data_IF_797662852411
#
_entry.id   IF_797662852411
#
_cell.length_a   1.000
_cell.length_b   1.000
_cell.length_c   1.000
_cell.angle_alpha   90.00
_cell.angle_beta   90.00
_cell.angle_gamma   90.00
#
_symmetry.space_group_name_H-M   'P 1'
#
loop_
_entity.id
_entity.type
_entity.pdbx_description
1 polymer ?
#
# COMPACT_ATOMS: atom_id res chain seq x y z
N UNK A 1 -48.68 -42.89 -32.00
CA UNK A 1 -47.35 -41.79 -32.16
C UNK A 1 -47.38 -41.31 -31.14
N UNK A 2 -46.27 -41.19 -30.20
CA UNK A 2 -46.30 -40.58 -29.60
C UNK A 2 -44.90 -39.53 -29.29
N UNK A 3 -45.24 -38.17 -29.11
CA UNK A 3 -44.25 -36.77 -29.89
C UNK A 3 -43.75 -36.97 -28.54
N UNK A 4 -42.39 -37.52 -28.48
CA UNK A 4 -40.81 -37.04 -27.52
C UNK A 4 -40.53 -35.57 -28.01
N UNK A 5 -41.33 -34.32 -26.86
CA UNK A 5 -40.78 -33.35 -26.38
C UNK A 5 -39.39 -32.98 -26.15
N UNK A 6 -38.86 -32.75 -26.67
CA UNK A 6 -37.48 -32.43 -26.04
C UNK A 6 -37.45 -30.86 -25.55
N UNK A 7 -37.51 -31.02 -24.44
CA UNK A 7 -37.17 -29.54 -24.36
C UNK A 7 -35.25 -29.20 -23.99
N UNK A 8 -35.11 -28.30 -25.04
CA UNK A 8 -33.37 -27.74 -25.17
C UNK A 8 -33.54 -26.44 -23.53
N UNK A 9 -32.76 -26.94 -22.61
CA UNK A 9 -32.30 -26.07 -21.55
C UNK A 9 -30.86 -25.13 -21.93
N UNK A 10 -31.34 -24.03 -22.35
CA UNK A 10 -30.48 -23.06 -22.82
C UNK A 10 -30.06 -22.52 -21.30
N UNK A 11 -29.13 -22.87 -20.78
CA UNK A 11 -27.90 -22.58 -20.07
C UNK A 11 -27.71 -21.29 -20.10
N UNK A 12 -27.79 -20.22 -19.72
CA UNK A 12 -28.01 -18.60 -19.63
C UNK A 12 -26.10 -18.45 -19.15
N UNK A 13 -25.16 -18.68 -19.46
CA UNK A 13 -23.83 -18.42 -19.59
C UNK A 13 -24.19 -16.55 -19.06
N UNK A 14 -24.15 -16.07 -17.78
CA UNK A 14 -24.23 -14.75 -17.40
C UNK A 14 -22.33 -15.03 -17.19
N UNK A 15 -22.47 -13.56 -18.08
CA UNK A 15 -20.69 -13.16 -17.97
C UNK A 15 -20.49 -12.83 -16.78
N UNK A 16 -19.77 -13.77 -16.19
CA UNK A 16 -19.16 -12.87 -14.59
C UNK A 16 -18.25 -11.38 -15.38
N UNK A 17 -18.74 -10.53 -14.93
CA UNK A 17 -18.14 -9.13 -15.07
C UNK A 17 -17.69 -9.28 -13.93
N UNK A 18 -16.43 -9.16 -13.85
CA UNK A 18 -15.85 -9.44 -12.84
C UNK A 18 -15.53 -7.51 -12.34
N UNK A 19 -16.02 -7.70 -11.44
CA UNK A 19 -16.41 -6.15 -10.52
C UNK A 19 -15.11 -5.44 -10.42
N UNK A 20 -14.97 -4.17 -11.20
CA UNK A 20 -13.74 -3.46 -11.31
C UNK A 20 -13.64 -2.94 -10.15
N UNK A 21 -12.53 -2.92 -9.46
CA UNK A 21 -11.68 -2.95 -8.23
C UNK A 21 -11.56 -1.39 -8.13
N UNK A 22 -11.36 -0.53 -7.23
CA UNK A 22 -11.92 0.70 -6.64
C UNK A 22 -11.07 1.25 -5.90
N UNK A 23 -10.46 2.58 -5.58
CA UNK A 23 -9.80 2.90 -4.50
C UNK A 23 -11.18 2.88 -3.24
N UNK A 24 -10.38 2.53 -2.30
CA UNK A 24 -11.52 2.36 -0.92
C UNK A 24 -12.24 0.90 -1.24
N UNK A 25 -12.19 -0.01 -1.73
CA UNK A 25 -12.08 -1.37 -2.21
C UNK A 25 -11.36 -2.08 -0.49
N UNK A 26 -12.19 -3.28 0.45
CA UNK A 26 -11.71 -3.39 1.17
C UNK A 26 -11.04 -4.93 0.26
N UNK A 27 -9.47 -5.49 0.58
CA UNK A 27 -8.62 -6.40 0.90
C UNK A 27 -8.74 -7.59 1.54
N UNK A 28 -9.00 -8.67 1.48
CA UNK A 28 -9.60 -9.58 2.50
C UNK A 28 -8.65 -10.90 2.64
N UNK A 29 -8.68 -11.43 3.33
CA UNK A 29 -7.98 -13.22 3.21
C UNK A 29 -8.25 -13.76 2.06
N UNK A 30 -7.18 -14.57 1.41
CA UNK A 30 -7.42 -14.94 0.22
C UNK A 30 -7.09 -14.17 -0.80
N UNK A 31 -6.56 -12.70 -0.82
CA UNK A 31 -6.79 -11.89 -1.89
C UNK A 31 -8.03 -11.45 -2.65
N UNK A 32 -9.16 -11.77 -1.62
CA UNK A 32 -10.38 -10.59 -2.65
C UNK A 32 -10.33 -9.60 -1.74
N UNK A 33 -10.66 -9.07 -3.28
CA UNK A 33 -11.28 -7.53 -2.76
C UNK A 33 -12.69 -7.72 -2.80
N UNK A 34 -13.44 -6.94 -1.94
CA UNK A 34 -14.99 -6.49 -2.14
C UNK A 34 -15.14 -5.40 -2.00
N UNK A 35 -15.78 -4.83 -2.47
CA UNK A 35 -16.56 -3.32 -2.64
C UNK A 35 -17.10 -2.64 -1.15
N UNK A 36 -16.54 -1.97 -0.76
CA UNK A 36 -17.05 -1.10 0.28
C UNK A 36 -18.38 -0.72 0.98
N UNK A 37 -19.50 -1.12 -0.14
CA UNK A 37 -20.84 -1.66 -0.21
C UNK A 37 -20.75 -2.71 0.38
N UNK A 38 -20.57 -3.72 0.03
CA UNK A 38 -20.76 -5.19 0.40
C UNK A 38 -19.84 -5.96 1.21
N UNK A 39 -18.93 -4.80 1.85
CA UNK A 39 -17.84 -5.71 3.06
C UNK A 39 -18.75 -5.26 4.12
N UNK A 40 -18.80 -7.06 4.62
CA UNK A 40 -19.35 -6.91 6.58
C UNK A 40 -18.51 -7.79 7.40
N UNK A 41 -18.48 -7.66 8.21
CA UNK A 41 -17.27 -8.09 9.06
C UNK A 41 -17.60 -9.20 9.55
N UNK A 42 -18.53 -10.51 9.04
CA UNK A 42 -19.17 -11.42 9.41
C UNK A 42 -18.79 -12.73 8.57
N UNK A 43 -18.64 -12.33 6.73
CA UNK A 43 -18.62 -13.23 5.81
C UNK A 43 -17.18 -12.41 5.20
N UNK A 44 -16.54 -11.57 6.04
CA UNK A 44 -14.76 -10.92 5.45
C UNK A 44 -14.06 -10.61 6.18
N UNK A 45 -13.11 -10.93 6.57
CA UNK A 45 -11.93 -10.50 7.38
C UNK A 45 -10.74 -9.59 6.60
N UNK A 46 -10.90 -8.58 6.64
CA UNK A 46 -10.23 -7.51 6.26
C UNK A 46 -8.55 -7.58 6.67
N UNK A 47 -7.76 -7.55 5.55
CA UNK A 47 -6.37 -7.30 5.42
C UNK A 47 -5.72 -6.20 4.99
N UNK A 48 -6.46 -5.51 4.31
CA UNK A 48 -5.90 -4.29 4.28
C UNK A 48 -7.27 -3.07 3.18
N UNK A 49 -7.00 -2.35 3.23
CA UNK A 49 -7.93 -0.80 1.79
C UNK A 49 -7.11 -0.65 0.38
N UNK A 50 -7.52 -0.52 -0.26
CA UNK A 50 -7.29 -0.68 -1.43
C UNK A 50 -7.26 1.36 -1.93
N UNK A 51 -5.85 1.27 -1.97
CA UNK A 51 -5.71 3.09 -2.27
C UNK A 51 -5.41 3.44 -3.57
N UNK A 52 -4.89 2.38 -4.59
CA UNK A 52 -4.50 2.66 -6.51
C UNK A 52 -4.59 1.27 -6.92
N UNK A 53 -5.46 1.82 -7.91
CA UNK A 53 -5.89 1.15 -8.28
C UNK A 53 -5.21 1.32 -9.72
N UNK A 54 -4.77 0.47 -10.49
CA UNK A 54 -4.32 0.26 -12.16
C UNK A 54 -4.80 0.88 -13.44
N UNK A 55 -4.47 1.15 -14.46
CA UNK A 55 -5.67 1.35 -15.83
C UNK A 55 -6.46 -0.02 -15.95
N UNK A 56 -5.83 -0.73 -16.02
CA UNK A 56 -6.64 -1.95 -16.16
C UNK A 56 -7.48 -2.67 -15.11
N UNK A 57 -7.85 -1.85 -14.08
CA UNK A 57 -8.72 -2.10 -13.03
C UNK A 57 -8.72 -3.47 -12.25
N UNK A 58 -7.63 -4.50 -12.40
CA UNK A 58 -7.48 -5.56 -11.66
C UNK A 58 -6.49 -5.52 -10.53
N UNK A 59 -5.43 -4.80 -11.03
CA UNK A 59 -4.27 -4.76 -9.90
C UNK A 59 -3.79 -3.04 -9.11
N UNK A 60 -2.96 -3.58 -8.34
CA UNK A 60 -2.76 -2.20 -7.54
C UNK A 60 -2.52 -2.37 -6.20
N UNK A 61 -2.25 -1.44 -5.23
CA UNK A 61 -1.94 -1.35 -3.55
C UNK A 61 -2.68 -1.08 -3.01
N UNK A 62 -2.61 -2.14 -1.79
CA UNK A 62 -3.80 -1.94 -0.40
C UNK A 62 -2.60 -1.80 0.54
N UNK A 63 -3.57 -0.84 1.47
CA UNK A 63 -2.69 -0.50 2.81
C UNK A 63 -3.15 -1.33 3.74
N UNK A 64 -1.88 -1.58 4.48
CA UNK A 64 -2.41 -2.72 6.26
C UNK A 64 -3.39 -2.28 6.73
N UNK A 65 -4.44 -2.41 7.51
CA UNK A 65 -5.28 -2.03 8.93
C UNK A 65 -4.65 -1.51 9.97
N UNK A 66 -3.74 -2.14 10.45
CA UNK A 66 -2.39 -1.24 11.17
C UNK A 66 -0.97 -0.76 10.95
N UNK A 67 -0.62 0.26 12.16
CA UNK A 67 0.72 0.98 11.88
C UNK A 67 1.34 -0.77 12.43
N UNK A 68 2.86 -0.95 11.96
CA UNK A 68 3.39 -1.16 12.17
C UNK A 68 4.59 -1.43 13.68
N UNK A 69 4.51 -0.42 13.36
CA UNK A 69 4.81 0.61 14.80
C UNK A 69 6.04 2.25 14.59
N UNK A 70 6.83 2.36 15.37
CA UNK A 70 7.59 3.06 14.83
C UNK A 70 9.04 2.86 14.98
N UNK A 71 9.52 3.01 14.10
CA UNK A 71 11.18 2.24 13.95
C UNK A 71 12.13 3.55 13.18
N UNK A 72 13.49 3.60 13.13
CA UNK A 72 14.03 4.01 12.86
C UNK A 72 14.41 2.87 10.96
N UNK A 73 14.76 3.78 9.94
CA UNK A 73 15.58 3.49 8.71
C UNK A 73 16.13 2.67 8.74
N UNK A 74 16.79 2.77 9.15
CA UNK A 74 18.29 1.58 9.68
C UNK A 74 19.41 2.04 8.53
N UNK A 75 20.76 1.13 8.58
CA UNK A 75 21.50 1.57 7.95
C UNK A 75 22.27 2.78 7.57
N UNK A 76 21.85 3.49 8.43
CA UNK A 76 23.04 5.19 8.63
C UNK A 76 24.47 5.13 7.92
N UNK A 77 24.60 5.80 6.93
CA UNK A 77 26.16 5.74 6.54
C UNK A 77 26.36 4.88 5.92
N UNK A 78 25.56 3.58 5.23
CA UNK A 78 25.68 2.33 4.32
C UNK A 78 25.40 2.65 3.10
N UNK A 79 25.65 2.05 1.88
CA UNK A 79 25.48 2.05 0.96
C UNK A 79 24.72 1.05 0.64
N UNK A 80 23.16 1.19 0.45
CA UNK A 80 21.63 -0.11 -0.27
C UNK A 80 21.95 -0.49 -1.07
N UNK A 81 22.56 -0.10 -2.54
CA UNK A 81 22.16 -0.45 -3.43
C UNK A 81 20.92 -0.03 -4.22
N UNK A 82 20.73 0.94 -3.13
CA UNK A 82 18.99 1.52 -4.00
C UNK A 82 19.36 2.74 -4.52
N UNK A 83 18.50 3.33 -5.63
CA UNK A 83 18.93 4.26 -6.32
C UNK A 83 18.42 5.35 -5.34
N UNK A 84 19.67 6.71 -5.51
CA UNK A 84 19.49 7.95 -4.36
C UNK A 84 18.65 8.97 -5.08
N UNK A 85 17.00 9.39 -5.09
CA UNK A 85 16.40 10.36 -5.26
C UNK A 85 16.47 11.45 -4.59
N UNK A 86 17.50 12.29 -5.47
CA UNK A 86 17.50 13.69 -4.45
C UNK A 86 17.14 14.55 -4.57
N UNK A 87 16.18 14.60 -5.44
CA UNK A 87 15.38 15.45 -6.23
C UNK A 87 13.44 14.84 -5.73
N UNK A 88 12.49 16.05 -5.05
CA UNK A 88 11.50 15.28 -4.43
C UNK A 88 10.84 14.94 -6.00
N UNK A 89 10.56 15.50 -7.29
CA UNK A 89 9.76 14.78 -8.09
C UNK A 89 10.84 13.65 -8.58
N UNK A 90 11.62 13.00 -8.79
CA UNK A 90 11.88 11.79 -8.52
C UNK A 90 11.53 11.04 -7.52
N UNK A 91 11.67 11.34 -6.49
CA UNK A 91 11.60 10.23 -5.75
C UNK A 91 9.84 9.97 -5.71
N UNK A 92 9.07 11.12 -6.23
CA UNK A 92 7.65 10.96 -6.23
C UNK A 92 7.03 10.42 -7.23
N UNK A 93 8.21 9.58 -8.53
CA UNK A 93 7.89 8.62 -9.25
C UNK A 93 8.95 7.56 -9.07
N UNK A 94 9.33 7.22 -7.28
CA UNK A 94 9.43 5.71 -7.03
C UNK A 94 8.51 5.19 -6.68
N UNK A 95 8.01 4.16 -7.63
CA UNK A 95 6.93 2.93 -7.45
C UNK A 95 6.95 2.05 -6.47
N UNK A 96 8.05 1.58 -6.58
CA UNK A 96 8.88 -0.12 -6.58
C UNK A 96 9.27 -0.14 -5.35
N UNK A 97 8.18 0.15 -4.29
CA UNK A 97 8.44 -0.42 -2.58
C UNK A 97 8.81 -2.00 -2.60
N UNK A 98 8.29 -2.72 -3.60
CA UNK A 98 8.69 -4.02 -3.07
C UNK A 98 9.67 -4.97 -3.42
N UNK A 99 10.89 -4.03 -4.51
CA UNK A 99 12.39 -4.22 -4.71
C UNK A 99 12.88 -3.66 -3.81
N UNK A 100 12.49 -2.38 -3.69
CA UNK A 100 13.82 -1.70 -2.41
C UNK A 100 13.43 -2.65 -0.79
N UNK A 101 12.52 -2.98 -0.71
CA UNK A 101 12.13 -3.56 0.55
C UNK A 101 12.86 -4.84 0.75
N UNK A 102 12.49 -5.71 -0.72
CA UNK A 102 13.75 -7.16 -0.46
C UNK A 102 15.05 -6.55 -1.18
N UNK A 103 15.67 -5.43 -1.62
CA UNK A 103 16.97 -4.98 -1.85
C UNK A 103 17.56 -4.89 -0.35
N UNK A 104 16.51 -4.24 0.23
CA UNK A 104 17.33 -3.92 1.90
C UNK A 104 17.99 -4.89 2.68
N UNK A 105 16.60 -5.98 2.49
CA UNK A 105 16.47 -6.98 3.56
C UNK A 105 17.43 -8.71 3.08
N UNK A 106 17.98 -8.37 1.59
CA UNK A 106 19.12 -9.04 1.43
C UNK A 106 20.73 -8.46 1.83
N UNK A 107 20.58 -6.91 2.59
CA UNK A 107 22.07 -7.10 3.45
C UNK A 107 21.92 -7.19 4.78
N UNK A 108 23.53 -7.47 4.50
CA UNK A 108 23.91 -8.06 6.33
C UNK A 108 24.07 -6.80 7.12
N UNK A 109 23.09 -5.96 7.52
CA UNK A 109 22.91 -5.03 8.20
C UNK A 109 21.23 -4.97 8.91
N UNK A 110 20.88 -4.14 9.86
CA UNK A 110 19.56 -4.10 10.26
C UNK A 110 18.80 -3.18 9.63
N UNK A 111 17.75 -2.93 9.64
CA UNK A 111 17.14 -2.09 8.82
C UNK A 111 15.53 -1.96 9.41
N UNK A 112 15.44 -1.72 10.69
CA UNK A 112 14.28 -2.04 11.42
C UNK A 112 12.60 -1.44 10.93
N UNK A 113 12.60 -0.83 9.81
CA UNK A 113 11.56 0.24 9.34
C UNK A 113 11.40 -1.26 8.30
N UNK A 114 11.88 -1.98 7.70
CA UNK A 114 11.93 -2.90 6.78
C UNK A 114 12.06 -4.21 7.19
N UNK A 115 12.68 -4.78 8.77
CA UNK A 115 12.26 -5.80 9.52
C UNK A 115 10.98 -6.16 9.58
N UNK A 116 9.84 -4.84 10.01
CA UNK A 116 9.27 -4.81 10.93
C UNK A 116 7.93 -5.21 10.03
N UNK A 117 8.25 -5.19 8.29
CA UNK A 117 6.99 -5.44 7.61
C UNK A 117 7.23 -7.40 7.31
N UNK A 118 5.72 -7.61 6.99
CA UNK A 118 5.83 -9.16 6.99
C UNK A 118 5.72 -9.32 5.57
N UNK A 119 7.77 -9.25 5.04
CA UNK A 119 7.72 -9.45 3.71
C UNK A 119 6.86 -10.81 3.32
N UNK A 120 7.67 -11.69 3.63
CA UNK A 120 7.38 -13.27 3.48
C UNK A 120 5.63 -13.66 3.24
N UNK A 121 4.62 -12.86 3.15
CA UNK A 121 3.45 -12.48 3.25
C UNK A 121 3.35 -11.82 1.86
N UNK A 122 3.87 -11.12 1.59
CA UNK A 122 3.94 -10.02 0.41
C UNK A 122 3.61 -8.61 0.96
N UNK A 123 3.57 -8.29 2.13
CA UNK A 123 3.77 -6.89 2.71
C UNK A 123 4.91 -6.28 2.85
N UNK A 124 5.44 -5.17 2.22
CA UNK A 124 6.58 -4.14 2.15
C UNK A 124 6.21 -3.04 2.49
N UNK A 125 7.58 -2.02 2.84
CA UNK A 125 7.58 -0.81 3.06
C UNK A 125 7.39 0.00 1.84
N UNK A 126 6.21 0.86 1.56
CA UNK A 126 6.09 1.62 0.19
C UNK A 126 7.38 2.65 -0.07
N UNK A 127 6.78 2.89 -1.62
CA UNK A 127 8.22 3.78 -1.81
C UNK A 127 7.47 4.91 -1.49
N UNK A 128 7.82 6.27 -1.93
CA UNK A 128 7.97 7.42 -1.92
C UNK A 128 6.44 7.87 -3.00
N UNK A 129 6.43 7.42 -3.91
CA UNK A 129 5.48 8.08 -4.67
C UNK A 129 4.13 6.85 -4.52
N UNK A 130 4.02 5.47 -3.86
CA UNK A 130 3.13 5.05 -3.62
C UNK A 130 2.51 5.55 -2.38
N UNK A 131 3.01 6.47 -1.34
CA UNK A 131 2.98 7.07 -0.34
C UNK A 131 2.35 8.21 -0.68
N UNK A 132 2.42 9.11 -1.73
CA UNK A 132 1.80 10.10 -2.37
C UNK A 132 1.11 9.55 -3.37
N UNK A 133 0.34 8.26 -3.52
CA UNK A 133 -0.83 7.66 -3.98
C UNK A 133 -1.81 7.54 -2.94
N UNK A 134 -1.15 6.59 -1.95
CA UNK A 134 -1.99 7.06 -0.60
C UNK A 134 -2.63 8.15 -0.40
N UNK A 135 -2.16 9.21 -0.26
CA UNK A 135 -2.28 10.60 0.38
C UNK A 135 -2.76 11.32 -0.26
N UNK A 136 -3.16 11.18 -1.49
CA UNK A 136 -3.98 11.99 -2.77
C UNK A 136 -5.47 11.14 -2.47
N UNK A 137 -5.31 9.91 -2.17
CA UNK A 137 -6.97 9.30 -2.26
C UNK A 137 -7.20 8.78 -0.30
N UNK A 138 -6.42 9.76 0.71
CA UNK A 138 -6.97 9.14 1.94
C UNK A 138 -8.06 9.68 2.65
N UNK A 139 -8.61 10.28 1.99
CA UNK A 139 -10.00 10.39 2.39
C UNK A 139 -11.07 8.93 2.33
N UNK A 140 -11.15 8.51 1.38
CA UNK A 140 -11.38 7.33 0.60
C UNK A 140 -11.04 6.15 1.33
N UNK A 141 -9.78 6.35 1.28
CA UNK A 141 -9.16 5.21 2.37
C UNK A 141 -9.32 5.13 3.70
N UNK A 142 -9.90 6.12 4.59
CA UNK A 142 -9.50 6.27 6.08
C UNK A 142 -11.15 5.84 5.93
N UNK A 143 -12.57 6.60 5.17
CA UNK A 143 -13.52 5.64 5.37
C UNK A 143 -13.71 4.64 5.59
N UNK A 144 -12.71 3.31 4.57
CA UNK A 144 -12.69 1.97 4.41
C UNK A 144 -12.37 1.57 5.80
N UNK A 145 -11.15 1.97 6.19
CA UNK A 145 -10.17 1.63 7.68
C UNK A 145 -11.44 1.72 7.91
N UNK A 146 -11.91 2.86 8.81
CA UNK A 146 -12.74 3.11 9.76
C UNK A 146 -13.75 1.70 9.78
N UNK A 147 -14.60 1.76 8.22
CA UNK A 147 -15.78 0.29 8.45
C UNK A 147 -15.01 -1.08 8.38
N UNK A 148 -13.64 -1.17 7.98
CA UNK A 148 -13.21 -2.68 8.45
C UNK A 148 -11.95 -2.76 9.84
N UNK A 149 -12.56 -1.93 10.83
CA UNK A 149 -11.90 -1.88 12.43
C UNK A 149 -10.54 -1.59 11.98
N UNK A 150 -9.87 -0.64 11.16
CA UNK A 150 -8.18 -1.06 10.62
C UNK A 150 -7.91 0.60 11.63
N UNK A 151 -6.69 1.04 11.56
CA UNK A 151 -6.26 2.37 12.50
C UNK A 151 -6.35 3.53 11.38
N UNK A 152 -6.89 4.97 11.42
CA UNK A 152 -7.14 5.67 10.37
C UNK A 152 -5.81 6.36 10.25
N UNK A 153 -5.12 6.59 9.11
CA UNK A 153 -4.33 7.41 8.93
C UNK A 153 -4.53 9.17 8.95
N UNK A 154 -4.07 9.81 10.09
CA UNK A 154 -3.80 10.94 10.50
C UNK A 154 -4.36 12.17 9.12
N UNK A 155 -4.84 12.79 9.16
CA UNK A 155 -4.41 13.60 8.01
C UNK A 155 -3.78 14.84 8.42
N UNK A 156 -2.98 14.70 9.15
CA UNK A 156 -2.40 16.09 9.96
C UNK A 156 -1.78 15.36 11.08
N UNK A 157 -0.09 15.57 11.52
CA UNK A 157 0.68 14.88 12.01
C UNK A 157 1.31 13.90 11.98
N UNK A 158 1.04 12.84 10.87
CA UNK A 158 1.38 11.39 11.41
C UNK A 158 2.79 11.56 10.11
N UNK A 159 4.17 10.63 10.40
CA UNK A 159 5.07 11.11 9.25
C UNK A 159 5.25 9.15 9.40
N UNK A 160 5.51 9.18 7.99
CA UNK A 160 5.66 7.50 7.97
C UNK A 160 6.92 7.04 6.78
N UNK A 161 7.91 6.83 7.07
CA UNK A 161 8.89 5.79 6.19
C UNK A 161 8.57 5.52 5.24
N UNK A 162 9.19 5.95 3.68
CA UNK A 162 9.27 5.57 2.61
C UNK A 162 10.70 4.59 2.11
N UNK A 163 10.59 3.22 1.82
CA UNK A 163 11.70 2.51 1.17
C UNK A 163 12.58 3.49 0.21
N UNK A 164 12.21 4.67 -0.33
CA UNK A 164 12.68 5.73 -0.85
C UNK A 164 14.02 6.30 -0.59
N UNK A 165 15.26 5.58 -0.81
CA UNK A 165 16.60 6.66 -0.29
C UNK A 165 17.00 7.54 -0.60
N UNK A 166 17.42 8.80 0.05
CA UNK A 166 17.92 10.17 -0.62
C UNK A 166 19.38 9.59 -0.47
N UNK A 167 20.11 9.50 0.01
CA UNK A 167 21.47 8.91 0.21
C UNK A 167 21.71 8.46 1.30
N UNK A 168 22.93 7.81 1.90
CA UNK A 168 23.79 6.97 2.67
C UNK A 168 22.99 7.10 3.88
N UNK A 169 22.68 8.58 4.40
CA UNK A 169 22.64 9.02 5.48
C UNK A 169 21.13 9.21 5.95
N UNK A 170 20.39 9.54 4.59
CA UNK A 170 18.96 10.27 4.70
C UNK A 170 18.02 9.25 3.92
N UNK A 171 15.99 9.23 4.55
CA UNK A 171 15.26 8.69 4.09
C UNK A 171 14.35 9.31 2.98
N UNK A 172 13.53 9.39 2.04
CA UNK A 172 12.09 10.18 2.36
C UNK A 172 10.98 9.70 3.16
N UNK A 173 10.18 10.35 3.31
CA UNK A 173 9.13 10.03 4.27
C UNK A 173 7.62 11.06 3.93
N UNK A 174 6.79 10.42 4.20
CA UNK A 174 5.36 11.21 3.56
C UNK A 174 5.08 11.80 5.31
N UNK A 175 5.04 13.22 5.11
CA UNK A 175 3.93 13.85 6.35
C UNK A 175 2.69 14.18 5.84
N UNK A 176 2.05 13.67 7.02
CA UNK A 176 0.25 14.23 6.75
C UNK A 176 0.12 15.69 7.15
N UNK A 177 0.28 16.75 6.39
CA UNK A 177 -0.01 18.20 6.49
C UNK A 177 -1.11 18.71 5.42
N UNK A 178 -1.77 18.40 5.65
CA UNK A 178 -3.02 19.05 5.02
C UNK A 178 -2.87 19.69 3.48
N UNK A 179 -2.31 18.41 2.89
CA UNK A 179 -2.47 18.42 1.25
C UNK A 179 -0.99 17.73 1.13
N UNK A 180 -0.53 17.11 -0.21
CA UNK A 180 0.51 16.74 -0.87
C UNK A 180 1.42 17.65 -1.63
N UNK A 181 1.86 18.90 -0.38
CA UNK A 181 2.46 19.96 -1.17
C UNK A 181 3.38 19.32 0.08
N UNK A 182 4.65 18.63 -0.40
CA UNK A 182 5.47 18.60 -0.15
C UNK A 182 6.18 19.60 -0.23
N UNK A 183 5.99 20.77 0.84
CA UNK A 183 6.72 22.13 0.76
C UNK A 183 8.00 21.98 0.44
N UNK A 184 8.48 23.05 -0.33
CA UNK A 184 9.73 23.04 -0.80
C UNK A 184 11.37 22.95 -0.28
N UNK A 185 10.77 22.29 1.05
CA UNK A 185 11.89 21.78 1.75
C UNK A 185 11.76 20.31 1.98
N UNK A 186 11.79 19.54 0.87
CA UNK A 186 11.64 17.92 1.07
C UNK A 186 12.21 17.08 2.33
N UNK A 187 10.83 16.43 2.55
CA UNK A 187 11.24 15.54 4.13
C UNK A 187 12.13 14.42 3.69
N UNK A 188 13.35 14.61 3.80
CA UNK A 188 14.42 13.69 4.27
C UNK A 188 14.99 13.89 5.72
N UNK A 189 15.12 12.86 5.95
CA UNK A 189 15.53 12.87 7.69
C UNK A 189 16.45 11.41 7.77
N UNK A 190 17.07 11.67 8.65
CA UNK A 190 18.11 10.95 8.92
C UNK A 190 18.04 9.35 9.59
N UNK A 191 18.32 8.49 8.92
CA UNK A 191 17.67 7.10 8.65
C UNK A 191 18.19 6.84 10.09
N UNK A 192 18.79 7.18 11.37
CA UNK A 192 18.51 6.63 12.26
C UNK A 192 16.95 7.58 13.40
N UNK A 193 16.71 8.31 12.49
CA UNK A 193 15.34 9.27 13.35
C UNK A 193 14.11 7.99 13.41
N UNK A 194 13.25 7.77 14.10
CA UNK A 194 12.18 7.32 13.95
C UNK A 194 10.89 7.67 13.37
N UNK A 195 10.20 7.03 12.57
CA UNK A 195 9.03 7.68 12.35
C UNK A 195 8.13 5.87 12.25
N UNK A 196 6.62 6.47 12.00
CA UNK A 196 5.63 5.24 11.79
C UNK A 196 6.33 4.80 10.70
N UNK A 197 5.72 3.20 10.40
CA UNK A 197 5.47 2.10 9.47
C UNK A 197 3.83 1.77 8.94
N UNK A 198 3.94 1.75 7.92
CA UNK A 198 2.89 0.90 7.71
C UNK A 198 3.03 0.13 6.21
N UNK A 199 2.83 -0.83 6.52
CA UNK A 199 2.78 -1.78 5.27
C UNK A 199 1.93 -1.52 3.96
N UNK A 200 2.22 -1.96 2.93
CA UNK A 200 1.53 -1.82 1.77
C UNK A 200 1.62 -3.04 0.39
N UNK A 201 0.94 -3.98 -0.22
CA UNK A 201 1.08 -5.07 -0.78
C UNK A 201 0.62 -4.76 -2.24
N UNK A 202 0.71 -5.63 -2.83
CA UNK A 202 -0.11 -5.57 -3.89
C UNK A 202 -1.03 -6.70 -3.89
N UNK A 203 -2.09 -6.36 -4.95
CA UNK A 203 -3.20 -7.37 -5.00
C UNK A 203 -3.52 -7.79 -6.49
#
# INVERSE_FOLDING_TARGET
MKQLMTALLMALVVPCVNAQVNVGDILCEGNKVVSLADYDTVNFKAVGVVFYVDDSGNHGWALALEDEGSFAWGGNGEDTKLDNYTYRASAADDLDGYNNTKTILELDKTYPAFEAVDFENGWYLPAAGQLKCLYKNLKDVNASLEKAGGLIVKPIGDTYWSSTEYSDINAWYLITIGGLEYTSNGYNDHKDGTRLVRSVRDF
#
